data_IF_781055119544
#
_entry.id   IF_781055119544
#
_cell.length_a   1.000
_cell.length_b   1.000
_cell.length_c   1.000
_cell.angle_alpha   90.00
_cell.angle_beta   90.00
_cell.angle_gamma   90.00
#
_symmetry.space_group_name_H-M   'P 1'
#
loop_
_entity.id
_entity.type
_entity.pdbx_description
1 polymer ?
#
# COMPACT_ATOMS: atom_id res chain seq x y z
N UNK A 1 -6.73 -22.39 -19.70
CA UNK A 1 -7.66 -21.91 -19.77
C UNK A 1 -8.07 -21.50 -18.87
N UNK A 2 -7.75 -19.85 -18.73
CA UNK A 2 -8.09 -19.24 -17.18
C UNK A 2 -9.99 -19.16 -16.81
N UNK A 3 -9.76 -19.40 -15.31
CA UNK A 3 -11.06 -19.33 -14.70
C UNK A 3 -12.48 -18.37 -15.01
N UNK A 4 -11.94 -17.12 -15.53
CA UNK A 4 -12.70 -16.13 -16.04
C UNK A 4 -13.12 -16.86 -17.69
N UNK A 5 -12.21 -17.06 -18.09
CA UNK A 5 -12.41 -18.08 -19.78
C UNK A 5 -13.38 -18.94 -19.54
N UNK A 6 -13.26 -19.41 -18.37
CA UNK A 6 -14.81 -20.86 -18.47
C UNK A 6 -16.01 -20.37 -18.09
N UNK A 7 -16.26 -19.43 -17.80
CA UNK A 7 -17.29 -17.96 -17.48
C UNK A 7 -17.36 -17.72 -18.43
N UNK A 8 -16.73 -17.15 -19.37
CA UNK A 8 -16.87 -16.61 -20.62
C UNK A 8 -17.37 -17.73 -21.58
N UNK A 9 -17.26 -19.09 -21.88
CA UNK A 9 -17.57 -20.03 -22.34
C UNK A 9 -19.34 -20.34 -21.85
N UNK A 10 -19.13 -20.14 -20.48
CA UNK A 10 -20.88 -20.44 -19.92
C UNK A 10 -21.93 -19.54 -20.64
N UNK A 11 -21.50 -17.79 -20.44
CA UNK A 11 -21.92 -17.06 -20.84
C UNK A 11 -22.48 -17.04 -22.93
N UNK A 12 -21.19 -17.07 -23.08
CA UNK A 12 -21.42 -17.86 -24.79
C UNK A 12 -22.99 -18.77 -24.80
N UNK A 13 -22.52 -20.12 -24.35
CA UNK A 13 -23.84 -21.19 -24.22
C UNK A 13 -25.00 -20.40 -23.93
N UNK A 14 -25.34 -19.43 -22.91
CA UNK A 14 -26.26 -18.96 -22.57
C UNK A 14 -27.03 -17.91 -23.62
N UNK A 15 -26.08 -17.62 -23.84
CA UNK A 15 -26.76 -16.59 -24.66
C UNK A 15 -26.95 -17.33 -26.54
N UNK A 16 -26.29 -17.92 -27.14
CA UNK A 16 -26.57 -18.50 -28.19
C UNK A 16 -28.14 -19.09 -27.46
N UNK A 17 -28.46 -19.95 -26.36
CA UNK A 17 -29.40 -20.61 -26.12
C UNK A 17 -30.48 -19.68 -25.98
N UNK A 18 -30.38 -18.59 -25.13
CA UNK A 18 -31.31 -17.35 -25.30
C UNK A 18 -32.05 -16.55 -26.13
N UNK A 19 -31.23 -16.33 -26.81
CA UNK A 19 -31.57 -15.67 -28.40
C UNK A 19 -32.00 -16.45 -29.57
N UNK A 20 -31.77 -17.80 -29.40
CA UNK A 20 -31.48 -18.67 -30.71
C UNK A 20 -31.19 -19.07 -31.94
N UNK A 21 -29.68 -18.12 -31.68
CA UNK A 21 -28.90 -17.43 -32.85
C UNK A 21 -27.43 -17.94 -32.53
N UNK A 22 -26.63 -18.85 -33.53
CA UNK A 22 -25.28 -19.33 -33.30
C UNK A 22 -24.10 -17.66 -33.40
N UNK A 23 -25.02 -16.72 -33.78
CA UNK A 23 -24.14 -15.59 -34.21
C UNK A 23 -23.79 -15.00 -32.65
N UNK A 24 -24.88 -15.41 -31.43
CA UNK A 24 -24.15 -14.77 -30.02
C UNK A 24 -23.07 -15.21 -30.05
N UNK A 25 -22.06 -16.79 -30.43
CA UNK A 25 -21.30 -17.17 -30.21
C UNK A 25 -19.95 -16.22 -30.45
N UNK A 26 -19.12 -15.97 -29.82
CA UNK A 26 -18.26 -15.40 -29.72
C UNK A 26 -18.08 -13.56 -29.84
N UNK A 27 -19.41 -12.95 -29.53
CA UNK A 27 -20.02 -11.85 -28.50
C UNK A 27 -19.71 -11.31 -27.40
N UNK A 28 -19.33 -12.64 -26.81
CA UNK A 28 -18.50 -12.16 -25.02
C UNK A 28 -16.96 -12.04 -25.19
N UNK A 29 -16.73 -11.10 -24.32
CA UNK A 29 -15.26 -10.87 -24.38
C UNK A 29 -15.09 -11.20 -22.22
N UNK A 30 -13.92 -11.83 -22.24
CA UNK A 30 -13.38 -11.78 -20.95
C UNK A 30 -12.10 -10.86 -21.11
N UNK A 31 -11.55 -10.14 -19.69
CA UNK A 31 -10.90 -10.09 -19.18
C UNK A 31 -10.66 -9.68 -17.79
N UNK A 32 -9.32 -10.15 -17.30
CA UNK A 32 -8.71 -9.93 -15.91
C UNK A 32 -8.26 -8.20 -15.82
N UNK A 33 -8.55 -7.60 -15.08
CA UNK A 33 -7.88 -6.60 -15.02
C UNK A 33 -7.36 -6.19 -13.53
N UNK A 34 -6.47 -6.29 -12.73
CA UNK A 34 -5.93 -6.57 -11.70
C UNK A 34 -7.00 -7.04 -10.60
N UNK A 35 -7.89 -7.06 -9.90
CA UNK A 35 -9.18 -7.06 -9.20
C UNK A 35 -10.52 -7.38 -9.90
N UNK A 36 -10.48 -6.88 -11.11
CA UNK A 36 -11.86 -6.74 -11.65
C UNK A 36 -11.99 -7.98 -12.22
N UNK A 37 -13.01 -9.03 -12.75
CA UNK A 37 -12.95 -9.77 -13.45
C UNK A 37 -14.12 -9.26 -14.17
N UNK A 38 -13.84 -9.09 -15.65
CA UNK A 38 -15.16 -8.15 -16.37
C UNK A 38 -15.68 -8.87 -17.71
N UNK A 39 -16.57 -9.07 -17.95
CA UNK A 39 -17.37 -9.83 -19.11
C UNK A 39 -17.86 -8.71 -20.28
N UNK A 40 -17.68 -8.76 -21.23
CA UNK A 40 -18.79 -7.67 -22.31
C UNK A 40 -19.53 -8.99 -22.85
N UNK A 41 -20.71 -8.63 -23.33
CA UNK A 41 -22.07 -9.49 -23.86
C UNK A 41 -21.93 -7.80 -25.06
N UNK A 42 -21.56 -8.50 -26.15
CA UNK A 42 -21.86 -7.67 -27.53
C UNK A 42 -23.66 -7.85 -28.05
N UNK A 43 -24.88 -6.90 -27.44
CA UNK A 43 -25.86 -6.72 -27.79
C UNK A 43 -26.11 -6.09 -29.72
N UNK A 44 -25.11 -5.48 -30.20
CA UNK A 44 -25.21 -4.36 -31.01
C UNK A 44 -25.75 -4.67 -32.36
N UNK A 45 -25.45 -6.44 -32.73
CA UNK A 45 -26.40 -6.89 -33.90
C UNK A 45 -27.36 -7.99 -33.33
N UNK A 46 -28.10 -7.39 -32.42
CA UNK A 46 -28.93 -8.86 -32.15
C UNK A 46 -30.36 -8.07 -31.72
N UNK A 47 -31.53 -8.97 -32.51
CA UNK A 47 -32.85 -8.16 -31.91
C UNK A 47 -33.35 -8.26 -30.62
N UNK A 48 -33.47 -8.19 -29.86
CA UNK A 48 -33.90 -8.03 -28.20
C UNK A 48 -34.65 -7.24 -27.56
N UNK A 49 -35.27 -7.97 -27.20
CA UNK A 49 -37.16 -7.06 -26.18
C UNK A 49 -36.86 -5.93 -25.21
N UNK A 50 -35.57 -5.59 -25.45
CA UNK A 50 -34.88 -4.08 -24.80
C UNK A 50 -35.21 -4.46 -22.95
N UNK A 51 -35.78 -5.28 -22.83
CA UNK A 51 -35.40 -5.54 -21.25
C UNK A 51 -34.75 -6.31 -20.77
N UNK A 52 -33.52 -5.38 -20.34
CA UNK A 52 -31.76 -5.59 -19.65
C UNK A 52 -32.41 -6.29 -18.62
N UNK A 53 -32.96 -6.13 -17.60
CA UNK A 53 -32.80 -6.63 -16.70
C UNK A 53 -33.58 -8.00 -16.46
N UNK A 54 -34.51 -8.55 -17.19
CA UNK A 54 -34.89 -9.70 -17.43
C UNK A 54 -33.94 -10.35 -18.17
N UNK A 55 -33.10 -10.53 -19.24
CA UNK A 55 -32.10 -10.89 -19.44
C UNK A 55 -30.86 -11.78 -18.67
N UNK A 56 -30.32 -10.22 -17.83
CA UNK A 56 -29.63 -10.18 -16.54
C UNK A 56 -30.16 -10.83 -15.28
N UNK A 57 -31.71 -11.08 -15.09
CA UNK A 57 -31.64 -11.97 -14.41
C UNK A 57 -31.79 -13.61 -14.79
N UNK A 58 -31.93 -13.36 -16.10
CA UNK A 58 -31.60 -15.24 -16.17
C UNK A 58 -30.52 -15.78 -16.53
N UNK A 59 -29.84 -14.58 -17.12
CA UNK A 59 -28.08 -14.95 -16.73
C UNK A 59 -27.88 -15.23 -15.97
N UNK A 60 -28.01 -14.56 -14.89
CA UNK A 60 -27.37 -14.60 -13.44
C UNK A 60 -28.07 -15.74 -12.32
N UNK A 61 -29.32 -16.20 -13.10
CA UNK A 61 -29.58 -17.78 -12.70
C UNK A 61 -28.76 -18.36 -13.01
N UNK A 62 -28.78 -18.81 -14.43
CA UNK A 62 -28.25 -19.48 -15.13
C UNK A 62 -26.51 -19.99 -14.61
N UNK A 63 -25.45 -18.34 -14.48
CA UNK A 63 -24.59 -18.56 -13.86
C UNK A 63 -24.63 -19.05 -12.33
N UNK A 64 -25.76 -18.97 -11.68
CA UNK A 64 -25.17 -19.56 -10.62
C UNK A 64 -25.51 -21.06 -10.14
N UNK A 65 -26.65 -21.48 -10.74
CA UNK A 65 -26.64 -22.90 -11.23
C UNK A 65 -25.83 -23.80 -11.81
N UNK A 66 -24.95 -23.26 -13.06
CA UNK A 66 -23.90 -23.91 -13.47
C UNK A 66 -23.07 -23.61 -12.62
N UNK A 67 -22.25 -22.38 -11.55
CA UNK A 67 -21.14 -22.11 -10.86
C UNK A 67 -21.25 -23.03 -9.63
N UNK A 68 -22.26 -23.45 -9.47
CA UNK A 68 -22.63 -24.95 -8.01
C UNK A 68 -22.16 -25.83 -8.85
N UNK A 69 -22.50 -26.27 -9.92
CA UNK A 69 -22.19 -27.80 -10.78
C UNK A 69 -20.93 -27.68 -11.56
N UNK A 70 -20.72 -26.89 -11.73
CA UNK A 70 -18.99 -27.19 -11.89
C UNK A 70 -18.12 -25.77 -11.17
N UNK A 71 -18.12 -26.04 -9.80
CA UNK A 71 -16.98 -25.50 -8.58
C UNK A 71 -15.69 -26.01 -8.60
N UNK A 72 -15.66 -26.93 -8.39
CA UNK A 72 -15.03 -28.14 -8.65
C UNK A 72 -13.59 -27.50 -10.12
N UNK A 73 -14.17 -27.07 -10.94
CA UNK A 73 -13.82 -26.65 -12.10
C UNK A 73 -12.56 -25.26 -12.37
N UNK A 74 -12.19 -24.39 -11.09
CA UNK A 74 -12.11 -23.21 -10.91
C UNK A 74 -11.03 -23.40 -9.83
N UNK A 75 -9.83 -22.96 -10.09
CA UNK A 75 -8.54 -22.76 -9.73
C UNK A 75 -8.33 -21.72 -8.70
N UNK A 76 -8.93 -20.40 -9.17
CA UNK A 76 -8.91 -19.28 -8.36
C UNK A 76 -11.01 -18.77 -8.15
N UNK A 77 -11.02 -19.57 -7.30
CA UNK A 77 -12.44 -19.17 -7.03
C UNK A 77 -12.83 -17.84 -6.47
N UNK A 78 -11.64 -17.36 -5.56
CA UNK A 78 -12.00 -15.94 -5.19
C UNK A 78 -12.14 -14.52 -6.25
N UNK A 79 -11.37 -15.01 -7.19
CA UNK A 79 -11.36 -14.17 -8.14
C UNK A 79 -12.75 -14.08 -8.66
N UNK A 80 -13.18 -15.50 -9.16
CA UNK A 80 -14.68 -15.30 -10.44
C UNK A 80 -15.53 -15.39 -9.31
N UNK A 81 -15.57 -15.03 -7.96
CA UNK A 81 -16.89 -14.72 -7.18
C UNK A 81 -17.67 -13.59 -7.64
N UNK A 82 -16.86 -12.51 -8.14
CA UNK A 82 -17.62 -11.64 -8.58
C UNK A 82 -17.01 -10.94 -9.87
N UNK A 83 -17.63 -10.97 -10.92
CA UNK A 83 -17.95 -10.21 -11.86
C UNK A 83 -18.71 -9.04 -12.41
N UNK A 84 -17.82 -8.13 -13.50
CA UNK A 84 -18.41 -7.35 -13.58
C UNK A 84 -18.99 -7.61 -15.54
N UNK A 85 -20.36 -7.56 -15.43
CA UNK A 85 -20.68 -8.03 -16.94
C UNK A 85 -21.14 -6.62 -17.56
N UNK A 86 -20.48 -6.23 -18.90
CA UNK A 86 -20.87 -4.91 -19.48
C UNK A 86 -22.11 -5.77 -20.58
N UNK A 87 -23.15 -5.08 -20.64
CA UNK A 87 -24.09 -5.14 -21.72
C UNK A 87 -23.41 -4.09 -22.94
N UNK A 88 -23.14 -4.38 -24.11
CA UNK A 88 -22.49 -3.38 -25.32
C UNK A 88 -24.26 -3.36 -25.93
N UNK A 89 -24.23 -2.18 -26.14
CA UNK A 89 -25.63 -2.29 -26.41
C UNK A 89 -25.53 -1.15 -27.77
N UNK A 90 -26.83 -1.14 -28.72
CA UNK A 90 -26.50 -0.06 -30.02
C UNK A 90 -26.43 1.08 -29.57
N UNK A 91 -26.09 1.88 -30.32
CA UNK A 91 -26.31 3.72 -29.79
C UNK A 91 -26.99 3.99 -30.14
N UNK A 92 -27.80 4.40 -29.38
CA UNK A 92 -29.27 5.56 -29.45
C UNK A 92 -29.25 7.38 -29.65
N UNK A 93 -29.07 7.48 -30.49
CA UNK A 93 -28.79 9.42 -30.99
C UNK A 93 -27.21 9.98 -30.61
N UNK A 94 -26.34 9.00 -31.18
CA UNK A 94 -25.25 9.31 -30.74
C UNK A 94 -24.91 9.10 -29.86
N UNK A 95 -25.27 8.84 -28.12
CA UNK A 95 -25.14 8.52 -26.70
C UNK A 95 -25.14 6.94 -26.93
N UNK A 96 -23.50 6.15 -26.10
CA UNK A 96 -23.55 5.23 -25.70
C UNK A 96 -24.81 4.70 -24.70
N UNK A 97 -24.98 3.43 -24.72
CA UNK A 97 -26.27 2.87 -23.91
C UNK A 97 -25.65 1.98 -23.22
N UNK A 98 -24.52 1.53 -23.11
CA UNK A 98 -23.82 0.58 -21.94
C UNK A 98 -24.36 0.34 -20.82
N UNK A 99 -24.81 -0.56 -20.34
CA UNK A 99 -24.95 -0.55 -18.97
C UNK A 99 -24.29 -1.88 -18.47
N UNK A 100 -23.76 -2.03 -17.19
CA UNK A 100 -23.04 -2.68 -16.56
C UNK A 100 -23.82 -3.11 -15.47
N UNK A 101 -23.31 -4.68 -14.92
CA UNK A 101 -24.56 -5.12 -13.88
C UNK A 101 -23.25 -6.01 -13.10
N UNK A 102 -23.33 -6.23 -11.81
CA UNK A 102 -22.39 -7.10 -11.10
C UNK A 102 -22.84 -8.32 -10.56
N UNK A 103 -21.99 -9.28 -10.59
CA UNK A 103 -22.86 -10.44 -10.37
C UNK A 103 -22.27 -10.93 -9.21
N UNK A 104 -22.53 -11.96 -7.96
CA UNK A 104 -22.31 -12.77 -7.47
C UNK A 104 -22.69 -14.15 -7.39
N UNK A 105 -21.30 -14.99 -7.95
CA UNK A 105 -21.61 -16.39 -8.04
C UNK A 105 -21.85 -17.10 -6.47
N UNK A 106 -20.57 -16.83 -6.15
CA UNK A 106 -21.22 -17.19 -4.35
C UNK A 106 -20.53 -16.40 -3.57
N UNK A 107 -21.46 -16.75 -2.32
CA UNK A 107 -20.46 -16.00 -1.06
C UNK A 107 -19.24 -16.32 -0.89
N UNK A 108 -18.31 -15.87 -0.82
CA UNK A 108 -16.86 -15.63 0.54
C UNK A 108 -16.97 -14.66 1.20
N UNK A 109 -16.36 -15.47 2.66
CA UNK A 109 -16.05 -14.44 3.94
C UNK A 109 -14.99 -13.62 3.37
N UNK A 110 -15.52 -12.52 3.98
CA UNK A 110 -14.19 -11.61 3.74
C UNK A 110 -12.96 -11.80 3.93
N UNK A 111 -12.59 -12.62 5.09
CA UNK A 111 -11.25 -13.47 4.80
C UNK A 111 -10.20 -13.57 3.90
N UNK A 112 -11.17 -14.20 2.62
CA UNK A 112 -10.20 -14.64 1.52
C UNK A 112 -10.24 -13.51 0.69
N UNK A 113 -10.85 -12.19 0.73
CA UNK A 113 -9.78 -11.36 -0.01
C UNK A 113 -8.66 -10.67 0.48
N UNK A 114 -8.01 -11.26 1.32
CA UNK A 114 -7.59 -10.66 2.25
C UNK A 114 -5.61 -10.71 1.01
N UNK A 115 -5.95 -12.27 0.99
CA UNK A 115 -4.46 -12.98 0.44
C UNK A 115 -3.84 -12.70 -0.80
N UNK A 116 -5.38 -12.12 -1.90
CA UNK A 116 -5.38 -11.21 -3.50
C UNK A 116 -4.74 -9.97 -3.40
N UNK A 117 -5.39 -9.24 -2.55
CA UNK A 117 -4.76 -8.40 -2.19
C UNK A 117 -3.18 -7.48 -1.73
N UNK A 118 -2.57 -8.41 -0.81
CA UNK A 118 -1.52 -8.67 -0.53
C UNK A 118 -0.07 -9.07 -1.54
N UNK A 119 -0.46 -9.53 -2.73
CA UNK A 119 -0.39 -9.99 -3.96
C UNK A 119 -0.04 -8.98 -4.92
N UNK A 120 -0.62 -7.90 -5.13
CA UNK A 120 0.07 -6.79 -5.53
C UNK A 120 1.67 -6.39 -5.53
N UNK A 121 2.05 -7.16 -6.15
CA UNK A 121 3.57 -6.58 -5.79
C UNK A 121 4.33 -5.30 -6.11
N UNK A 122 5.26 -5.76 -4.80
CA UNK A 122 5.96 -3.97 -4.80
C UNK A 122 6.30 -3.62 -6.84
N UNK A 123 5.67 -3.42 -7.30
CA UNK A 123 6.03 -2.62 -8.73
C UNK A 123 7.17 -1.51 -8.86
N UNK A 124 8.57 -1.77 -8.41
CA UNK A 124 8.97 -0.86 -8.26
C UNK A 124 8.88 0.41 -9.38
N UNK A 125 8.61 1.62 -8.74
CA UNK A 125 8.04 2.36 -9.57
C UNK A 125 8.83 2.86 -10.44
N UNK A 126 8.76 3.18 -11.60
CA UNK A 126 9.53 3.44 -12.89
C UNK A 126 10.43 4.58 -12.41
N UNK A 127 10.42 5.65 -11.38
CA UNK A 127 10.50 6.52 -11.08
C UNK A 127 11.81 5.72 -9.99
N UNK A 128 12.10 4.79 -8.82
CA UNK A 128 12.47 4.19 -8.37
C UNK A 128 13.98 3.57 -9.61
N UNK A 129 13.31 2.83 -10.44
CA UNK A 129 14.44 2.00 -11.37
C UNK A 129 15.42 3.37 -12.36
N UNK A 130 14.46 4.05 -12.57
CA UNK A 130 15.23 5.62 -13.24
C UNK A 130 16.63 5.59 -12.35
N UNK A 131 16.07 6.53 -11.10
CA UNK A 131 16.59 6.39 -9.86
C UNK A 131 18.12 5.50 -9.51
N UNK A 132 17.93 4.17 -9.54
CA UNK A 132 18.59 3.54 -9.53
C UNK A 132 20.00 3.01 -11.03
N UNK A 133 19.38 3.76 -12.05
CA UNK A 133 19.70 3.25 -13.50
C UNK A 133 20.23 4.24 -13.38
N UNK A 134 20.43 5.54 -12.79
CA UNK A 134 21.03 6.75 -13.24
C UNK A 134 21.99 6.64 -11.54
N UNK A 135 21.96 6.09 -10.63
CA UNK A 135 22.79 5.52 -9.44
C UNK A 135 23.89 4.88 -9.98
N UNK A 136 23.41 3.93 -10.42
CA UNK A 136 24.21 2.50 -11.22
C UNK A 136 25.02 2.93 -12.45
N UNK A 137 24.90 4.10 -12.82
CA UNK A 137 25.69 4.90 -14.23
C UNK A 137 26.91 5.61 -13.48
N UNK A 138 26.38 6.49 -12.33
CA UNK A 138 27.13 7.41 -11.77
C UNK A 138 28.48 6.60 -10.94
N UNK A 139 27.80 5.87 -10.03
CA UNK A 139 28.80 4.81 -9.81
C UNK A 139 29.91 4.23 -10.61
N UNK A 140 29.06 3.29 -11.67
CA UNK A 140 29.97 2.79 -13.07
C UNK A 140 31.06 3.96 -13.82
N UNK A 141 30.15 5.09 -13.83
CA UNK A 141 30.93 6.33 -14.06
C UNK A 141 32.25 6.43 -13.30
N UNK A 142 31.93 6.70 -11.86
CA UNK A 142 33.02 7.01 -10.99
C UNK A 142 33.92 5.69 -10.96
N UNK A 143 33.41 4.25 -10.59
CA UNK A 143 34.30 3.18 -10.91
C UNK A 143 35.00 3.07 -11.58
N UNK A 144 35.00 2.94 -13.20
CA UNK A 144 35.67 3.36 -14.11
C UNK A 144 36.61 4.40 -14.93
N UNK A 145 36.08 5.56 -13.72
CA UNK A 145 37.11 7.12 -13.97
C UNK A 145 37.88 7.11 -12.51
N UNK A 146 37.76 6.04 -12.01
CA UNK A 146 39.47 5.46 -10.62
C UNK A 146 39.64 4.39 -11.06
N UNK A 147 39.02 3.42 -12.03
CA UNK A 147 39.47 2.10 -12.16
C UNK A 147 40.59 2.11 -13.57
N UNK A 148 40.53 3.01 -14.30
CA UNK A 148 41.35 3.36 -15.55
C UNK A 148 42.86 4.12 -14.76
N UNK A 149 42.72 4.90 -14.37
CA UNK A 149 43.83 5.28 -13.78
C UNK A 149 44.83 4.39 -12.60
N UNK A 150 43.85 3.62 -12.01
CA UNK A 150 44.24 2.48 -10.95
C UNK A 150 45.34 1.51 -11.74
N UNK A 151 44.48 0.53 -12.68
CA UNK A 151 44.86 -0.02 -13.63
C UNK A 151 46.10 0.59 -14.47
N UNK A 152 45.99 1.49 -15.01
CA UNK A 152 47.29 2.40 -15.49
C UNK A 152 48.51 2.54 -14.36
N UNK A 153 48.40 3.01 -13.41
CA UNK A 153 49.88 3.13 -12.25
C UNK A 153 49.90 1.38 -11.56
N UNK A 154 49.10 0.53 -11.90
CA UNK A 154 49.57 -0.58 -11.66
C UNK A 154 50.77 -1.63 -12.46
N UNK A 155 50.42 -0.92 -13.49
CA UNK A 155 50.65 -1.37 -14.63
C UNK A 155 52.24 -0.44 -14.89
N UNK A 156 52.14 0.49 -14.55
CA UNK A 156 53.61 1.20 -14.42
C UNK A 156 54.33 0.88 -13.24
N UNK A 157 53.53 0.70 -12.77
CA UNK A 157 54.22 0.23 -11.09
C UNK A 157 54.71 -1.29 -11.11
N UNK A 158 54.41 -2.26 -11.93
CA UNK A 158 54.80 -3.54 -12.49
C UNK A 158 56.30 -3.04 -12.86
N UNK A 159 56.13 -2.67 -14.33
CA UNK A 159 57.24 -2.03 -15.26
C UNK A 159 58.46 -1.51 -14.31
N UNK A 160 58.20 -0.75 -13.46
CA UNK A 160 59.00 -0.02 -12.56
C UNK A 160 59.42 -0.79 -11.76
N UNK A 161 58.90 -1.74 -10.77
CA UNK A 161 59.69 -2.61 -10.08
C UNK A 161 60.46 -3.71 -11.11
N UNK A 162 60.65 -3.74 -12.27
CA UNK A 162 61.30 -4.37 -13.23
C UNK A 162 62.64 -4.14 -13.38
N UNK A 163 62.58 -2.74 -13.45
CA UNK A 163 63.96 -2.08 -14.05
C UNK A 163 64.42 -1.22 -13.17
N UNK A 164 63.60 -0.94 -11.85
CA UNK A 164 64.79 -0.61 -10.41
C UNK A 164 64.20 -0.70 -9.32
N UNK A 165 65.27 -1.41 -8.75
CA UNK A 165 65.17 -2.17 -7.48
C UNK A 165 64.81 -1.43 -6.17
N UNK A 166 65.00 -0.15 -6.25
CA UNK A 166 64.99 0.59 -5.15
C UNK A 166 63.25 1.39 -5.33
N UNK A 167 62.68 1.22 -6.39
CA UNK A 167 61.48 1.32 -6.42
C UNK A 167 60.55 0.61 -5.41
N UNK A 168 60.84 -0.88 -5.63
CA UNK A 168 60.35 -1.95 -4.90
C UNK A 168 60.23 -1.09 -3.24
N UNK A 169 61.31 -0.94 -2.65
CA UNK A 169 61.57 -0.42 -1.09
C UNK A 169 60.68 0.94 -0.85
N UNK A 170 60.54 1.79 -2.09
CA UNK A 170 59.87 2.98 -1.99
C UNK A 170 58.46 2.84 -1.84
N UNK A 171 57.83 1.56 -2.55
CA UNK A 171 56.63 1.43 -3.35
C UNK A 171 55.94 0.60 -1.87
N UNK A 172 56.73 -0.10 -1.16
CA UNK A 172 56.48 -0.54 -0.03
C UNK A 172 56.17 0.26 1.47
N UNK A 173 57.02 1.80 1.69
CA UNK A 173 57.05 2.59 2.60
C UNK A 173 55.96 2.93 2.36
N UNK A 174 55.50 3.44 1.05
CA UNK A 174 54.10 4.06 0.09
C UNK A 174 52.76 3.59 1.22
N UNK A 175 52.71 2.08 0.82
CA UNK A 175 51.72 1.33 1.47
C UNK A 175 51.71 1.41 2.55
N UNK A 176 52.44 1.24 3.73
CA UNK A 176 52.51 1.69 4.87
C UNK A 176 51.74 3.06 5.42
N UNK A 177 52.09 3.97 4.61
CA UNK A 177 51.77 5.50 4.57
C UNK A 177 49.66 5.07 4.51
N UNK A 178 49.61 4.72 2.93
CA UNK A 178 48.30 4.51 2.31
C UNK A 178 47.52 3.79 3.46
N UNK A 179 47.99 2.32 3.65
CA UNK A 179 47.52 1.95 5.23
C UNK A 179 46.92 2.95 6.16
N UNK A 180 47.84 3.29 6.93
CA UNK A 180 47.52 4.72 8.03
C UNK A 180 46.44 5.16 7.63
N UNK A 181 46.46 6.39 6.59
CA UNK A 181 45.37 7.25 6.23
C UNK A 181 44.42 6.50 5.85
N UNK A 182 44.09 5.49 5.29
CA UNK A 182 43.00 4.60 5.26
C UNK A 182 42.53 3.99 6.36
N UNK A 183 43.02 3.46 7.33
CA UNK A 183 42.79 3.43 8.50
C UNK A 183 42.55 4.80 9.68
N UNK A 184 43.24 5.50 9.63
CA UNK A 184 42.25 7.23 10.00
C UNK A 184 41.00 7.48 9.04
N UNK A 185 40.83 7.45 8.08
CA UNK A 185 39.75 7.84 7.51
C UNK A 185 38.36 6.97 7.43
N UNK A 186 38.92 5.83 7.23
CA UNK A 186 37.70 4.80 7.91
C UNK A 186 37.17 4.93 9.52
N UNK A 187 38.30 5.29 10.39
CA UNK A 187 37.77 5.75 11.97
C UNK A 187 37.11 6.84 11.99
N UNK A 188 37.45 7.72 10.83
CA UNK A 188 36.55 9.41 11.36
C UNK A 188 34.77 8.82 10.63
N UNK A 189 34.86 8.21 8.99
CA UNK A 189 33.38 7.86 8.13
C UNK A 189 32.84 6.87 9.61
N UNK A 190 33.44 5.67 9.85
CA UNK A 190 32.59 5.13 11.09
C UNK A 190 31.91 5.43 12.26
N UNK A 191 33.10 6.46 13.12
CA UNK A 191 32.52 7.59 14.11
C UNK A 191 31.54 8.58 13.42
N UNK A 192 31.88 9.23 12.26
CA UNK A 192 30.47 9.70 11.89
C UNK A 192 29.19 9.10 11.52
N UNK A 193 28.88 7.97 11.07
CA UNK A 193 28.06 7.18 10.48
C UNK A 193 27.74 6.87 12.00
N UNK A 194 28.22 6.14 13.07
CA UNK A 194 27.66 5.81 14.64
C UNK A 194 26.68 7.10 15.01
N UNK A 195 27.48 8.10 15.07
CA UNK A 195 27.04 9.59 15.79
C UNK A 195 26.22 9.96 15.10
N UNK A 196 25.67 9.93 13.37
CA UNK A 196 24.50 10.63 12.24
C UNK A 196 23.57 9.64 12.93
N UNK A 197 23.51 8.47 13.13
CA UNK A 197 22.47 7.22 13.10
C UNK A 197 21.88 7.71 14.49
N UNK A 198 22.61 7.77 15.58
CA UNK A 198 22.19 8.10 16.81
C UNK A 198 21.43 9.21 16.79
N UNK A 199 22.00 10.07 16.17
CA UNK A 199 21.23 11.80 16.17
C UNK A 199 19.84 11.25 15.58
N UNK A 200 20.05 10.71 14.46
CA UNK A 200 18.51 10.46 13.74
C UNK A 200 17.79 9.75 14.60
N UNK A 201 18.14 8.62 15.24
CA UNK A 201 17.25 7.75 16.46
C UNK A 201 16.87 8.63 17.50
N UNK A 202 17.65 9.72 18.17
CA UNK A 202 17.07 10.53 18.90
C UNK A 202 15.79 11.28 18.38
N UNK A 203 15.95 11.80 16.95
CA UNK A 203 15.45 13.02 16.69
C UNK A 203 13.83 12.25 15.97
N UNK A 204 14.19 10.91 16.05
CA UNK A 204 12.79 9.80 16.25
C UNK A 204 11.81 9.95 16.99
N UNK A 205 12.75 9.35 18.39
CA UNK A 205 12.45 9.20 19.65
C UNK A 205 11.50 10.74 19.96
N UNK A 206 12.25 11.55 19.66
CA UNK A 206 11.31 13.12 19.95
C UNK A 206 9.71 13.06 19.96
N UNK A 207 9.58 12.52 18.28
CA UNK A 207 8.50 12.47 17.63
C UNK A 207 7.05 11.12 18.35
N UNK A 208 7.79 10.08 19.10
CA UNK A 208 6.79 8.56 19.30
C UNK A 208 5.90 9.27 20.56
N UNK A 209 5.91 10.43 21.24
CA UNK A 209 5.26 10.88 22.07
C UNK A 209 3.73 11.78 21.21
N UNK A 210 3.99 12.38 20.28
CA UNK A 210 3.21 12.99 19.51
C UNK A 210 2.46 12.20 18.61
N UNK A 211 3.23 11.00 18.29
CA UNK A 211 2.64 10.07 17.14
C UNK A 211 1.34 9.26 17.83
N UNK A 212 2.04 8.43 19.14
CA UNK A 212 1.08 7.99 20.02
C UNK A 212 -0.35 8.69 20.09
N UNK A 213 -0.25 10.07 21.11
CA UNK A 213 -1.10 10.75 20.78
C UNK A 213 -2.08 11.14 20.03
N UNK A 214 -1.81 11.62 18.33
CA UNK A 214 -2.15 11.24 17.45
C UNK A 214 -2.98 9.85 16.91
N UNK A 215 -2.38 9.11 16.70
CA UNK A 215 -2.65 7.53 16.81
C UNK A 215 -3.62 7.35 17.69
N UNK A 216 -4.14 7.28 18.72
CA UNK A 216 -4.81 6.95 19.75
C UNK A 216 -6.32 7.92 19.58
N UNK A 217 -5.98 9.02 19.22
CA UNK A 217 -7.12 10.24 18.49
C UNK A 217 -7.81 9.43 17.42
N UNK A 218 -6.73 9.14 16.50
CA UNK A 218 -7.48 8.04 15.28
C UNK A 218 -8.09 7.25 15.27
N UNK A 219 -7.54 6.74 16.78
CA UNK A 219 -8.18 4.88 17.00
C UNK A 219 -9.81 5.47 17.08
N UNK A 220 -10.13 6.52 18.30
CA UNK A 220 -11.60 6.63 19.00
C UNK A 220 -12.18 7.68 17.69
N UNK A 221 -11.04 7.99 16.71
CA UNK A 221 -12.62 8.65 15.62
C UNK A 221 -12.84 7.74 15.02
N UNK A 222 -12.00 6.62 14.58
CA UNK A 222 -12.59 5.60 13.84
C UNK A 222 -13.76 4.46 14.59
N UNK A 223 -13.36 4.72 16.15
CA UNK A 223 -14.81 4.10 16.82
C UNK A 223 -15.74 5.13 16.49
N UNK A 224 -15.53 6.08 16.41
CA UNK A 224 -16.99 6.78 16.09
C UNK A 224 -17.72 6.86 15.02
N UNK A 225 -16.42 6.82 13.88
CA UNK A 225 -17.18 6.35 12.54
C UNK A 225 -17.59 4.58 12.29
N UNK A 226 -17.45 3.62 13.57
CA UNK A 226 -17.70 2.33 13.63
C UNK A 226 -19.57 2.68 14.39
N UNK A 227 -19.43 3.32 15.07
CA UNK A 227 -20.77 3.28 16.13
C UNK A 227 -21.68 4.06 15.09
N UNK A 228 -21.41 5.08 14.06
CA UNK A 228 -22.38 6.06 13.71
C UNK A 228 -22.81 4.93 12.38
N UNK A 229 -22.43 3.77 11.80
CA UNK A 229 -22.75 3.20 10.67
C UNK A 229 -23.86 1.86 11.66
N UNK A 230 -23.27 1.69 12.82
CA UNK A 230 -24.22 0.83 13.65
C UNK A 230 -25.50 1.00 14.05
N UNK A 231 -25.36 2.59 14.49
CA UNK A 231 -27.11 3.37 15.26
C UNK A 231 -28.06 2.97 13.96
N UNK A 232 -28.82 2.08 15.12
CA UNK A 232 -30.21 1.68 14.36
C UNK A 232 -31.31 3.02 14.49
N UNK A 233 -30.80 3.80 15.25
CA UNK A 233 -31.95 4.82 15.13
C UNK A 233 -31.96 5.70 14.36
N UNK A 234 -30.57 6.05 13.58
CA UNK A 234 -30.35 6.80 12.56
C UNK A 234 -30.93 6.26 10.79
N UNK A 235 -30.65 5.21 10.90
CA UNK A 235 -30.51 3.88 9.45
C UNK A 235 -31.96 2.96 9.78
N UNK A 236 -33.09 3.49 10.05
CA UNK A 236 -34.57 3.03 10.05
C UNK A 236 -34.97 3.00 8.93
N UNK A 237 -36.11 1.89 8.88
CA UNK A 237 -36.73 1.65 7.35
C UNK A 237 -37.58 3.13 7.15
N UNK A 238 -37.93 3.56 8.66
CA UNK A 238 -39.36 4.89 8.30
C UNK A 238 -38.34 6.07 7.67
N UNK A 239 -37.02 6.08 7.44
CA UNK A 239 -35.92 7.17 7.18
C UNK A 239 -35.81 7.39 5.45
N UNK A 240 -35.93 8.44 5.19
CA UNK A 240 -35.70 8.68 3.90
C UNK A 240 -34.01 8.00 2.88
N UNK A 241 -33.29 7.80 3.67
CA UNK A 241 -31.92 7.53 3.74
C UNK A 241 -31.75 6.07 3.59
N UNK A 242 -32.63 5.24 4.17
CA UNK A 242 -32.49 3.99 4.84
C UNK A 242 -32.30 2.95 3.20
N UNK A 243 -33.26 2.73 1.97
CA UNK A 243 -32.52 2.67 1.13
C UNK A 243 -30.79 2.52 0.82
N UNK A 244 -30.73 3.48 0.85
CA UNK A 244 -29.44 4.38 0.13
C UNK A 244 -28.35 3.61 1.31
N UNK A 245 -28.62 3.29 2.37
CA UNK A 245 -27.98 2.95 3.59
C UNK A 245 -27.81 1.52 3.21
N UNK A 246 -28.86 0.31 3.01
CA UNK A 246 -28.93 -0.74 2.94
C UNK A 246 -28.16 -1.28 1.58
N UNK A 247 -28.53 -0.43 0.12
CA UNK A 247 -27.90 -1.04 -0.84
C UNK A 247 -25.96 -0.11 -0.22
N UNK A 248 -25.60 0.24 0.38
CA UNK A 248 -24.57 0.55 0.74
C UNK A 248 -23.85 -0.63 0.95
N UNK A 249 -24.35 -0.78 2.36
CA UNK A 249 -23.71 -2.19 2.89
C UNK A 249 -23.90 -3.36 2.30
N UNK A 250 -24.62 -3.46 1.22
CA UNK A 250 -24.97 -4.91 0.72
C UNK A 250 -23.68 -4.99 -0.61
N UNK A 251 -23.15 -3.54 -0.75
CA UNK A 251 -22.10 -3.52 -1.79
C UNK A 251 -20.65 -2.64 -1.24
N UNK A 252 -20.37 -2.93 0.13
CA UNK A 252 -19.29 -2.61 0.76
C UNK A 252 -18.02 -3.26 0.71
N UNK A 253 -18.50 -4.58 0.35
CA UNK A 253 -16.95 -5.98 0.14
C UNK A 253 -16.50 -5.50 -1.17
N UNK A 254 -17.59 -5.18 -2.00
CA UNK A 254 -17.26 -5.15 -3.71
C UNK A 254 -16.97 -3.98 -4.66
N UNK A 255 -16.96 -2.97 -3.86
CA UNK A 255 -16.58 -1.93 -4.09
C UNK A 255 -16.02 -1.12 -2.89
N UNK A 256 -14.73 -0.02 -3.36
CA UNK A 256 -14.20 0.84 -2.49
C UNK A 256 -14.84 1.83 -2.63
N UNK A 257 -14.71 2.51 -1.01
CA UNK A 257 -15.16 4.35 -1.41
C UNK A 257 -14.16 4.48 -2.26
N UNK A 258 -13.40 4.64 -3.06
CA UNK A 258 -12.32 5.42 -4.03
C UNK A 258 -12.73 5.35 -5.27
N UNK A 259 -13.18 3.90 -5.53
CA UNK A 259 -13.68 3.69 -6.53
C UNK A 259 -14.90 4.20 -7.26
N UNK A 260 -16.37 4.56 -5.56
CA UNK A 260 -17.41 4.66 -5.73
C UNK A 260 -17.19 6.54 -5.91
N UNK A 261 -16.34 6.79 -5.48
CA UNK A 261 -16.12 8.65 -5.36
C UNK A 261 -15.38 9.24 -6.34
N UNK A 262 -14.43 8.45 -7.12
CA UNK A 262 -13.39 8.71 -8.01
C UNK A 262 -13.46 7.94 -9.66
N UNK A 263 -14.35 7.39 -9.81
CA UNK A 263 -14.02 6.62 -11.27
C UNK A 263 -13.58 6.89 -11.91
N UNK A 264 -12.82 5.86 -12.53
CA UNK A 264 -11.67 6.27 -14.28
C UNK A 264 -11.89 6.32 -15.04
N UNK A 265 -12.48 7.29 -15.77
CA UNK A 265 -12.96 7.31 -16.95
C UNK A 265 -12.72 6.87 -17.86
N UNK A 266 -11.34 7.06 -17.86
CA UNK A 266 -10.23 6.44 -18.93
C UNK A 266 -10.04 5.24 -18.74
N UNK A 267 -10.10 4.22 -18.42
CA UNK A 267 -10.39 2.94 -17.98
C UNK A 267 -11.76 2.51 -18.04
N UNK A 268 -11.97 1.60 -19.37
CA UNK A 268 -13.43 1.62 -19.87
C UNK A 268 -13.56 0.01 -18.58
N UNK A 269 -12.77 -0.50 -18.20
CA UNK A 269 -13.25 -1.81 -17.20
C UNK A 269 -13.42 -1.72 -16.03
N UNK A 270 -12.44 -0.72 -15.52
CA UNK A 270 -12.38 0.09 -14.06
C UNK A 270 -14.21 1.10 -14.13
N UNK A 271 -14.19 2.09 -15.23
CA UNK A 271 -16.14 2.44 -15.08
C UNK A 271 -16.70 1.46 -15.45
N UNK A 272 -16.65 0.52 -15.96
CA UNK A 272 -17.52 -0.18 -15.77
C UNK A 272 -17.95 -1.11 -14.80
N UNK A 273 -16.89 -1.18 -14.01
CA UNK A 273 -17.09 -1.59 -12.50
C UNK A 273 -17.67 -0.78 -11.47
N UNK A 274 -17.65 0.66 -11.94
CA UNK A 274 -18.27 1.87 -11.07
C UNK A 274 -19.62 1.63 -11.79
N UNK A 275 -19.78 1.96 -13.09
CA UNK A 275 -21.59 1.75 -13.25
C UNK A 275 -22.29 0.62 -12.77
N UNK A 276 -21.46 -0.72 -12.75
CA UNK A 276 -22.51 -1.64 -12.08
C UNK A 276 -22.87 -1.41 -10.83
N UNK A 277 -22.44 -0.50 -9.95
CA UNK A 277 -22.48 -0.21 -8.27
C UNK A 277 -23.46 0.80 -8.64
N UNK A 278 -23.56 1.70 -10.18
CA UNK A 278 -24.31 2.91 -9.41
C UNK A 278 -25.78 2.97 -10.63
N UNK A 279 -26.98 3.74 -9.01
CA UNK A 279 -28.19 3.45 -9.61
C UNK A 279 -28.62 4.89 -9.39
N UNK A 280 -29.25 5.45 -10.28
CA UNK A 280 -30.10 6.61 -10.18
C UNK A 280 -31.50 6.95 -9.20
N UNK A 281 -32.12 5.19 -8.31
CA UNK A 281 -32.70 5.78 -7.01
C UNK A 281 -31.95 5.98 -5.99
N UNK A 282 -30.73 6.30 -6.06
CA UNK A 282 -30.06 5.93 -4.67
C UNK A 282 -29.47 7.13 -4.40
N UNK A 283 -29.72 7.90 -3.21
CA UNK A 283 -28.89 8.55 -2.58
C UNK A 283 -27.29 8.70 -2.23
N UNK A 284 -26.59 8.95 -3.59
CA UNK A 284 -24.81 9.03 -3.95
C UNK A 284 -24.09 9.35 -2.44
N UNK A 285 -24.66 10.79 -1.70
CA UNK A 285 -24.08 11.34 -0.85
C UNK A 285 -24.33 10.15 0.27
N UNK A 286 -25.29 9.31 0.32
CA UNK A 286 -25.39 8.43 1.79
C UNK A 286 -24.31 7.37 0.97
N UNK A 287 -24.57 6.82 -0.02
CA UNK A 287 -23.94 5.45 -0.39
C UNK A 287 -22.27 5.88 -0.22
N UNK A 288 -21.95 7.21 -0.55
CA UNK A 288 -20.46 7.57 -0.08
C UNK A 288 -19.98 7.72 0.89
N UNK A 289 -21.24 7.74 1.70
CA UNK A 289 -20.74 8.33 3.59
C UNK A 289 -20.52 7.06 4.14
N UNK A 290 -21.49 5.50 3.75
CA UNK A 290 -21.37 4.52 4.22
C UNK A 290 -20.30 3.83 3.90
N UNK A 291 -19.56 3.97 2.56
CA UNK A 291 -18.54 3.46 2.45
C UNK A 291 -17.03 3.97 2.26
N UNK A 292 -17.33 5.35 3.00
CA UNK A 292 -16.42 6.19 3.70
C UNK A 292 -15.85 5.78 5.45
N UNK A 293 -17.37 5.43 5.63
CA UNK A 293 -17.53 5.24 7.53
C UNK A 293 -17.01 4.34 7.28
N UNK A 294 -16.98 2.80 6.64
CA UNK A 294 -16.66 1.57 6.49
C UNK A 294 -15.30 1.60 6.22
N UNK A 295 -14.93 2.11 5.24
CA UNK A 295 -12.86 2.72 5.34
C UNK A 295 -12.28 2.93 6.38
N UNK A 296 -13.21 3.76 7.00
CA UNK A 296 -12.64 4.33 8.43
C UNK A 296 -12.51 3.51 9.70
N UNK A 297 -14.07 2.65 9.57
CA UNK A 297 -14.10 1.92 10.62
C UNK A 297 -13.44 0.34 10.47
N UNK A 298 -13.61 -0.48 9.20
CA UNK A 298 -13.23 -1.88 9.17
C UNK A 298 -11.78 -2.48 10.02
N UNK A 299 -11.80 -3.25 10.56
CA UNK A 299 -10.76 -3.66 11.39
C UNK A 299 -10.15 -4.15 10.54
N UNK A 300 -10.20 -4.66 9.47
CA UNK A 300 -9.24 -5.32 8.34
C UNK A 300 -8.39 -4.44 7.85
N UNK A 301 -7.89 -3.20 8.55
CA UNK A 301 -7.32 -2.49 8.32
C UNK A 301 -5.85 -2.88 9.36
N UNK A 302 -6.48 -3.40 10.48
CA UNK A 302 -5.44 -3.44 11.21
C UNK A 302 -5.28 -5.36 12.10
N UNK A 303 -4.83 -6.23 11.09
CA UNK A 303 -4.37 -7.85 11.23
C UNK A 303 -5.28 -8.46 11.35
N UNK A 304 -4.77 -9.72 11.22
CA UNK A 304 -5.23 -10.83 11.72
C UNK A 304 -6.40 -11.75 12.37
N UNK A 305 -7.05 -12.53 11.45
CA UNK A 305 -8.76 -12.73 12.29
C UNK A 305 -8.88 -13.14 13.58
N UNK A 306 -9.64 -12.39 14.27
CA UNK A 306 -10.20 -12.39 15.39
C UNK A 306 -11.71 -12.11 15.24
N UNK A 307 -12.89 -12.97 15.52
CA UNK A 307 -14.28 -12.38 15.89
C UNK A 307 -13.95 -11.43 16.77
N UNK A 308 -15.40 -10.55 17.26
CA UNK A 308 -15.67 -10.05 18.39
C UNK A 308 -14.68 -9.69 19.05
N UNK A 309 -13.86 -8.74 19.46
CA UNK A 309 -12.79 -8.83 20.61
C UNK A 309 -12.80 -7.18 21.13
N UNK A 310 -13.14 -6.45 22.15
CA UNK A 310 -12.63 -5.21 22.77
C UNK A 310 -11.81 -4.52 21.65
N UNK A 311 -12.39 -3.16 21.00
CA UNK A 311 -11.13 -2.49 20.41
C UNK A 311 -9.88 -2.14 20.76
N UNK A 312 -8.78 -2.22 20.06
CA UNK A 312 -7.68 -2.32 20.83
C UNK A 312 -7.29 -1.24 21.36
N UNK A 313 -6.88 -0.63 23.04
CA UNK A 313 -6.50 0.08 23.49
C UNK A 313 -5.70 0.61 22.97
N UNK A 314 -5.66 2.20 22.21
CA UNK A 314 -4.30 2.61 21.52
C UNK A 314 -3.66 1.96 20.75
N UNK A 315 -3.78 1.93 18.81
CA UNK A 315 -2.69 1.47 17.90
C UNK A 315 -2.07 2.68 17.49
N UNK A 316 -0.46 2.46 17.06
CA UNK A 316 0.22 2.92 16.63
C UNK A 316 0.44 2.98 14.97
N UNK A 317 -0.46 3.47 14.23
CA UNK A 317 -0.41 3.51 12.76
C UNK A 317 0.87 3.53 12.39
N UNK A 318 1.42 3.01 11.62
CA UNK A 318 2.65 2.95 10.64
C UNK A 318 2.52 3.96 9.52
N UNK A 319 3.47 4.40 8.40
CA UNK A 319 3.50 5.16 7.38
C UNK A 319 2.43 4.46 6.57
N UNK A 320 2.26 3.58 5.91
CA UNK A 320 1.88 2.55 4.85
C UNK A 320 0.09 2.48 5.05
N UNK A 321 0.18 2.15 6.33
CA UNK A 321 -1.41 2.58 7.21
C UNK A 321 -1.83 3.98 7.01
N UNK A 322 -0.85 4.97 7.40
CA UNK A 322 -1.76 6.57 7.33
C UNK A 322 -1.63 6.58 5.44
N UNK A 323 -1.09 6.14 4.76
CA UNK A 323 -1.58 6.11 3.12
C UNK A 323 -3.16 5.73 2.92
N UNK A 324 -3.39 5.55 3.68
CA UNK A 324 -4.83 4.60 2.90
C UNK A 324 -6.21 5.89 3.50
N UNK A 325 -5.53 6.92 4.46
CA UNK A 325 -6.30 7.62 5.01
C UNK A 325 -6.56 9.21 4.08
N UNK A 326 -5.69 8.89 3.48
CA UNK A 326 -5.00 9.97 2.42
C UNK A 326 -6.65 11.18 1.63
N UNK A 327 -7.15 9.64 1.17
CA UNK A 327 -8.60 10.23 0.20
C UNK A 327 -9.39 10.57 1.53
N UNK A 328 -10.10 10.19 2.62
CA UNK A 328 -10.50 11.32 3.74
C UNK A 328 -10.19 12.44 4.30
N UNK A 329 -8.86 12.85 3.40
CA UNK A 329 -8.44 14.58 3.65
C UNK A 329 -9.21 15.23 2.05
N UNK A 330 -9.10 14.08 1.29
CA UNK A 330 -9.71 14.86 -0.30
C UNK A 330 -11.04 15.03 -0.20
N UNK A 331 -11.43 13.94 0.70
CA UNK A 331 -13.30 14.15 0.55
C UNK A 331 -13.69 13.55 1.58
N UNK A 332 -14.56 14.25 2.50
CA UNK A 332 -14.58 14.21 3.89
C UNK A 332 -16.65 14.39 3.83
N UNK A 333 -17.06 13.02 3.14
CA UNK A 333 -18.47 12.59 3.00
C UNK A 333 -19.20 13.24 4.82
N UNK A 334 -18.34 13.12 5.43
CA UNK A 334 -19.08 13.34 7.18
C UNK A 334 -19.55 14.74 6.84
N UNK A 335 -18.32 15.41 6.70
CA UNK A 335 -18.65 16.88 6.66
C UNK A 335 -19.87 17.12 5.56
N UNK A 336 -19.66 16.73 4.72
CA UNK A 336 -20.48 17.38 3.58
C UNK A 336 -22.08 16.60 3.78
N UNK A 337 -22.49 15.36 4.60
CA UNK A 337 -23.52 14.97 5.30
C UNK A 337 -24.08 15.55 6.22
N UNK A 338 -23.14 16.20 7.29
CA UNK A 338 -23.78 16.68 7.98
C UNK A 338 -24.03 18.62 8.12
N UNK A 339 -23.03 19.16 7.11
CA UNK A 339 -24.00 20.17 6.95
C UNK A 339 -24.29 20.91 5.61
N UNK A 340 -24.03 20.36 4.42
CA UNK A 340 -24.79 20.48 3.19
C UNK A 340 -26.17 19.82 2.38
N UNK A 341 -26.27 18.26 2.79
CA UNK A 341 -27.30 17.25 2.44
C UNK A 341 -28.05 16.81 3.89
N UNK A 342 -27.38 17.52 5.00
CA UNK A 342 -28.14 17.14 5.77
C UNK A 342 -28.85 16.04 6.17
N UNK A 343 -28.18 15.26 6.34
CA UNK A 343 -28.42 14.00 6.52
C UNK A 343 -29.09 13.41 8.13
N UNK A 344 -28.12 13.58 9.11
CA UNK A 344 -27.83 14.00 9.90
C UNK A 344 -28.74 14.67 10.76
N UNK A 345 -29.21 14.24 11.96
CA UNK A 345 -30.16 15.22 12.90
C UNK A 345 -29.62 15.96 13.69
N UNK A 346 -30.17 17.35 13.78
CA UNK A 346 -29.66 18.57 14.47
C UNK A 346 -29.27 17.84 16.22
N UNK A 347 -29.61 16.98 16.73
CA UNK A 347 -29.67 16.33 17.79
C UNK A 347 -29.69 14.84 17.62
N UNK A 348 -28.77 14.28 18.16
CA UNK A 348 -29.21 12.45 17.93
C UNK A 348 -29.79 12.60 19.87
N UNK A 349 -30.92 11.45 19.71
CA UNK A 349 -31.51 10.88 20.57
C UNK A 349 -29.96 9.82 21.57
N UNK A 350 -30.29 9.36 22.40
CA UNK A 350 -29.26 9.04 23.35
C UNK A 350 -29.51 7.53 22.96
N UNK A 351 -28.40 6.98 23.03
CA UNK A 351 -28.40 5.16 22.56
C UNK A 351 -27.44 4.64 23.15
N UNK A 352 -27.04 3.89 22.80
CA UNK A 352 -25.66 2.91 23.43
C UNK A 352 -24.59 3.59 22.61
N UNK A 353 -24.34 3.41 21.37
CA UNK A 353 -23.52 3.63 20.59
C UNK A 353 -23.55 5.23 19.91
N UNK A 354 -24.23 6.01 20.28
CA UNK A 354 -23.99 7.54 20.69
C UNK A 354 -23.68 8.08 22.02
N UNK A 355 -23.81 7.30 23.14
CA UNK A 355 -23.14 7.16 23.85
C UNK A 355 -21.98 7.25 23.60
N UNK A 356 -21.40 5.99 23.57
CA UNK A 356 -19.80 5.42 23.03
C UNK A 356 -19.63 7.00 22.16
N UNK A 357 -19.92 7.24 21.12
CA UNK A 357 -19.47 8.49 20.34
C UNK A 357 -19.17 9.74 21.21
N UNK A 358 -19.92 9.62 22.12
CA UNK A 358 -20.02 11.15 23.14
C UNK A 358 -18.36 10.72 24.05
N UNK A 359 -18.23 9.54 24.32
CA UNK A 359 -16.80 9.32 25.07
C UNK A 359 -15.78 9.81 24.50
N UNK A 360 -15.64 9.15 23.24
CA UNK A 360 -14.51 9.10 22.45
C UNK A 360 -14.20 10.59 21.99
N UNK A 361 -15.46 10.76 21.41
CA UNK A 361 -15.18 12.42 21.29
C UNK A 361 -14.76 13.59 22.42
N UNK A 362 -14.85 13.11 23.90
CA UNK A 362 -14.32 13.74 25.15
C UNK A 362 -12.84 12.85 25.12
N UNK A 363 -12.93 11.92 24.96
CA UNK A 363 -11.19 11.75 24.75
C UNK A 363 -10.06 11.96 23.89
N UNK A 364 -10.84 12.82 22.83
CA UNK A 364 -10.17 13.22 21.79
C UNK A 364 -10.10 14.78 22.42
N UNK A 365 -10.99 15.42 23.14
CA UNK A 365 -11.36 16.41 23.48
C UNK A 365 -11.36 16.79 25.10
N UNK A 366 -10.08 16.53 25.75
CA UNK A 366 -10.96 16.34 27.39
C UNK A 366 -11.06 17.50 28.12
N UNK A 367 -10.64 18.54 27.03
CA UNK A 367 -10.62 20.12 27.67
C UNK A 367 -12.18 20.76 27.09
N UNK A 368 -12.89 20.35 26.44
CA UNK A 368 -14.39 20.47 25.28
C UNK A 368 -15.04 19.43 25.38
N UNK A 369 -15.63 19.34 26.36
CA UNK A 369 -16.33 17.64 26.89
C UNK A 369 -17.97 18.28 26.39
N UNK A 370 -18.73 17.10 25.26
CA UNK A 370 -19.81 17.61 25.06
C UNK A 370 -20.83 16.69 26.26
N UNK A 371 -21.80 16.89 26.27
CA UNK A 371 -22.77 15.74 26.49
C UNK A 371 -23.91 14.65 25.46
N UNK A 372 -24.45 15.97 25.00
CA UNK A 372 -25.36 15.49 23.94
C UNK A 372 -24.38 15.46 22.73
N UNK A 373 -24.42 14.52 21.45
CA UNK A 373 -23.95 14.77 20.07
C UNK A 373 -24.80 15.38 19.02
N UNK A 374 -24.40 16.55 17.93
CA UNK A 374 -24.96 17.69 17.43
C UNK A 374 -23.88 17.10 16.06
N UNK A 375 -25.19 16.87 14.96
CA UNK A 375 -24.70 17.25 13.42
C UNK A 375 -23.15 18.22 13.79
N UNK A 376 -23.38 19.61 13.76
CA UNK A 376 -22.44 20.41 13.86
C UNK A 376 -21.27 20.14 14.46
N UNK A 377 -21.42 19.29 15.83
CA UNK A 377 -20.27 18.80 16.56
C UNK A 377 -19.55 17.35 15.76
N UNK A 378 -20.32 16.84 15.13
CA UNK A 378 -19.76 15.83 14.14
C UNK A 378 -19.18 16.28 13.34
N UNK A 379 -19.74 17.07 12.15
CA UNK A 379 -18.97 17.91 11.37
C UNK A 379 -17.55 18.53 11.87
N UNK A 380 -17.55 19.23 13.03
CA UNK A 380 -16.32 19.95 13.69
C UNK A 380 -15.35 18.97 13.91
N UNK A 381 -15.46 17.56 14.05
CA UNK A 381 -14.54 16.66 14.82
C UNK A 381 -14.46 16.09 13.40
N UNK A 382 -15.03 15.77 12.65
CA UNK A 382 -14.43 15.41 11.43
C UNK A 382 -13.39 16.40 10.32
N UNK A 383 -13.74 17.51 10.20
CA UNK A 383 -12.95 18.86 9.67
C UNK A 383 -11.63 18.41 10.70
N UNK A 384 -12.10 18.40 11.98
CA UNK A 384 -10.51 18.43 13.03
C UNK A 384 -9.48 16.86 12.33
N UNK A 385 -10.21 16.00 11.78
CA UNK A 385 -9.38 15.09 11.40
C UNK A 385 -8.91 15.28 10.07
N UNK A 386 -9.79 15.43 8.94
CA UNK A 386 -9.31 16.01 7.55
C UNK A 386 -8.16 17.25 7.57
N UNK A 387 -8.33 18.17 8.42
CA UNK A 387 -6.84 18.84 8.37
C UNK A 387 -6.07 19.01 8.92
N UNK A 388 -6.15 18.36 10.41
CA UNK A 388 -4.93 18.31 11.29
C UNK A 388 -4.71 17.26 11.90
N UNK A 389 -5.20 16.13 12.41
CA UNK A 389 -4.90 14.83 12.40
C UNK A 389 -4.48 13.91 11.85
N UNK A 390 -4.88 13.99 10.67
CA UNK A 390 -4.77 12.65 9.43
C UNK A 390 -2.96 13.58 8.91
N UNK A 391 -3.47 14.56 8.21
CA UNK A 391 -2.29 15.07 7.58
C UNK A 391 -1.03 15.00 8.53
N UNK A 392 -1.06 15.36 9.84
CA UNK A 392 -0.23 15.48 11.36
C UNK A 392 0.40 14.16 11.42
N UNK A 393 -0.43 13.33 11.24
CA UNK A 393 0.09 11.99 11.85
C UNK A 393 0.75 11.22 10.28
N UNK A 394 0.13 11.75 9.59
CA UNK A 394 0.81 11.20 7.97
C UNK A 394 2.57 11.63 7.72
N UNK A 395 2.36 13.13 8.44
CA UNK A 395 3.85 13.71 8.18
C UNK A 395 4.94 13.26 9.23
N UNK A 396 4.35 12.94 10.57
CA UNK A 396 5.24 12.16 11.74
C UNK A 396 5.59 11.14 11.41
N UNK A 397 4.74 10.01 11.02
CA UNK A 397 4.92 8.49 10.64
C UNK A 397 6.09 8.44 9.52
N UNK A 398 5.62 9.15 8.44
CA UNK A 398 7.14 9.16 7.33
C UNK A 398 8.27 9.45 8.32
N UNK A 399 8.47 10.62 8.58
CA UNK A 399 9.75 11.09 9.66
C UNK A 399 10.48 9.50 10.62
N UNK A 400 9.71 9.27 11.26
CA UNK A 400 9.82 7.86 12.17
C UNK A 400 10.11 6.65 11.37
N UNK A 401 8.76 6.46 10.66
CA UNK A 401 9.21 5.46 9.53
C UNK A 401 10.42 5.10 8.73
N UNK A 402 10.84 6.54 8.25
CA UNK A 402 12.27 6.52 7.55
C UNK A 402 13.32 5.80 7.56
N UNK A 403 13.75 5.10 6.68
CA UNK A 403 14.85 4.74 6.52
C UNK A 403 15.97 5.52 6.54
N UNK A 404 17.07 4.86 6.17
CA UNK A 404 18.24 5.70 6.30
C UNK A 404 18.43 6.77 5.08
N UNK A 405 18.88 7.85 5.55
CA UNK A 405 18.99 8.83 4.71
C UNK A 405 20.08 8.26 3.30
N UNK A 406 19.63 8.54 2.22
CA UNK A 406 20.50 7.98 0.77
C UNK A 406 21.74 8.52 1.39
N UNK A 407 22.22 8.84 1.89
CA UNK A 407 23.99 9.88 2.73
C UNK A 407 24.62 9.08 2.82
N UNK A 408 24.03 8.52 3.84
CA UNK A 408 24.68 7.36 5.31
C UNK A 408 24.89 6.14 4.11
N UNK A 409 23.32 6.01 3.26
CA UNK A 409 23.86 4.17 2.57
C UNK A 409 24.83 4.40 1.88
N UNK A 410 25.07 5.57 1.22
CA UNK A 410 26.13 5.95 0.18
C UNK A 410 27.46 6.17 0.83
N UNK A 411 27.97 6.76 2.15
CA UNK A 411 28.89 6.25 2.95
C UNK A 411 29.01 4.98 3.39
N UNK A 412 27.80 4.45 4.31
CA UNK A 412 28.43 3.10 4.23
C UNK A 412 28.98 2.04 3.26
N UNK A 413 28.38 2.41 1.86
CA UNK A 413 29.13 1.24 0.69
C UNK A 413 30.09 1.98 0.52
N UNK A 414 30.60 3.34 0.61
CA UNK A 414 31.86 4.34 0.11
C UNK A 414 33.34 3.45 1.14
N UNK A 415 32.78 3.36 2.70
CA UNK A 415 33.12 2.84 4.01
C UNK A 415 33.92 1.10 3.36
N UNK A 416 32.49 0.45 2.79
CA UNK A 416 33.02 -0.62 2.96
C UNK A 416 34.05 -0.98 1.54
N UNK A 417 33.76 -0.11 0.44
CA UNK A 417 34.91 -0.35 -0.70
C UNK A 417 36.01 0.44 -0.62
N UNK A 418 36.15 1.77 0.51
CA UNK A 418 37.54 2.09 0.89
C UNK A 418 38.66 0.21 2.16
N UNK A 419 37.80 0.08 2.68
CA UNK A 419 38.14 -1.11 3.36
C UNK A 419 38.33 -2.30 2.38
N UNK A 420 37.61 -2.43 1.72
CA UNK A 420 37.89 -3.43 1.02
C UNK A 420 39.28 -3.78 -0.28
N UNK A 421 39.38 -2.14 -0.64
CA UNK A 421 40.12 -2.11 -1.44
C UNK A 421 41.83 -1.44 -0.80
N UNK A 422 41.11 -0.64 0.00
CA UNK A 422 42.09 0.02 1.03
C UNK A 422 43.21 -0.76 2.17
N UNK A 423 42.62 -2.11 2.26
CA UNK A 423 42.98 -2.69 3.48
C UNK A 423 43.20 -3.89 3.55
N UNK A 424 42.27 -4.80 3.10
CA UNK A 424 42.02 -6.20 2.70
C UNK A 424 42.66 -6.82 1.47
N UNK A 425 42.65 -6.08 0.09
CA UNK A 425 43.26 -6.44 -1.11
C UNK A 425 44.93 -6.26 -0.41
N UNK A 426 45.22 -4.96 -0.39
CA UNK A 426 46.74 -4.70 -0.23
C UNK A 426 47.00 -5.59 1.12
N UNK A 427 46.39 -6.19 1.89
CA UNK A 427 46.97 -7.02 3.06
C UNK A 427 47.16 -8.89 2.16
N UNK A 428 45.78 -8.67 1.40
CA UNK A 428 46.05 -9.99 0.88
C UNK A 428 47.11 -10.44 -0.36
N UNK A 429 47.26 -9.23 -0.74
CA UNK A 429 48.90 -9.05 -1.99
C UNK A 429 50.16 -8.64 -0.92
N UNK A 430 49.93 -8.79 0.36
CA UNK A 430 51.12 -8.74 1.16
C UNK A 430 52.09 -10.06 1.46
N UNK A 431 50.36 -11.20 1.84
CA UNK A 431 51.03 -12.33 2.22
C UNK A 431 51.28 -13.37 1.10
N UNK A 432 51.28 -12.80 0.06
CA UNK A 432 51.88 -13.33 -1.14
C UNK A 432 53.69 -13.03 -0.92
N UNK A 433 53.96 -12.24 -0.28
CA UNK A 433 55.19 -11.94 -0.20
C UNK A 433 56.53 -11.73 0.26
N UNK A 434 55.53 -12.62 1.75
CA UNK A 434 56.69 -12.59 2.98
C UNK A 434 56.29 -13.97 4.15
N UNK A 435 56.95 -14.45 4.86
CA UNK A 435 56.63 -15.70 6.00
C UNK A 435 55.73 -16.28 6.84
N UNK A 436 55.74 -17.23 6.77
CA UNK A 436 54.27 -17.63 7.31
C UNK A 436 53.97 -17.53 8.64
N UNK A 437 54.33 -16.54 9.60
CA UNK A 437 53.96 -16.55 10.89
C UNK A 437 53.03 -15.29 11.17
N UNK A 438 53.23 -14.65 9.85
CA UNK A 438 52.25 -13.46 9.66
C UNK A 438 51.04 -13.68 8.90
N UNK A 439 50.44 -15.28 8.78
CA UNK A 439 49.67 -15.49 7.94
C UNK A 439 48.25 -15.36 8.79
N UNK A 440 48.12 -15.99 10.24
CA UNK A 440 47.27 -15.93 10.92
C UNK A 440 46.47 -14.54 11.74
N UNK A 441 47.52 -13.54 12.02
CA UNK A 441 47.09 -12.55 12.39
C UNK A 441 46.53 -11.71 11.41
N UNK A 442 47.10 -11.69 9.97
CA UNK A 442 46.41 -11.41 8.54
C UNK A 442 44.91 -11.54 8.56
N UNK A 443 44.93 -12.97 9.02
CA UNK A 443 43.55 -13.78 8.21
C UNK A 443 42.53 -13.27 9.38
N UNK A 444 42.75 -13.43 10.46
CA UNK A 444 42.27 -12.58 11.96
C UNK A 444 41.90 -11.19 11.65
N UNK A 445 42.44 -10.80 11.51
CA UNK A 445 42.28 -9.11 11.01
C UNK A 445 41.16 -8.79 9.61
N UNK A 446 41.06 -9.68 8.50
CA UNK A 446 40.55 -10.01 7.43
C UNK A 446 38.75 -10.48 8.35
N UNK A 447 39.12 -11.19 8.87
CA UNK A 447 38.19 -11.86 9.35
C UNK A 447 37.26 -10.91 10.01
N UNK A 448 37.90 -10.24 11.09
CA UNK A 448 36.80 -9.20 11.84
C UNK A 448 36.92 -8.18 10.56
N UNK A 449 37.52 -7.39 9.76
CA UNK A 449 37.03 -6.11 9.23
C UNK A 449 35.84 -6.95 7.94
N UNK A 450 35.91 -8.04 7.53
CA UNK A 450 34.70 -8.74 6.93
C UNK A 450 33.37 -8.90 7.36
N UNK A 451 34.34 -8.91 9.08
CA UNK A 451 32.11 -9.07 9.60
C UNK A 451 31.97 -7.90 10.07
N UNK A 452 32.98 -7.08 10.27
CA UNK A 452 32.34 -5.44 10.56
C UNK A 452 31.70 -5.25 9.05
N UNK A 453 31.75 -5.34 8.02
CA UNK A 453 31.36 -4.65 6.76
C UNK A 453 30.13 -5.65 6.73
N UNK A 454 29.98 -6.81 6.66
CA UNK A 454 28.90 -7.63 6.41
C UNK A 454 27.61 -7.52 7.62
N UNK A 455 28.11 -6.77 8.88
CA UNK A 455 27.19 -6.57 10.00
C UNK A 455 27.05 -4.93 9.94
N UNK A 456 27.94 -3.99 9.92
CA UNK A 456 27.60 -2.61 9.82
C UNK A 456 26.23 -2.32 9.33
N UNK A 457 25.92 -2.54 8.15
CA UNK A 457 24.83 -2.17 7.37
C UNK A 457 23.76 -3.05 8.70
N UNK A 458 23.33 -3.78 8.11
CA UNK A 458 22.07 -4.60 9.57
C UNK A 458 22.12 -3.93 10.61
N UNK A 459 23.45 -3.75 11.81
CA UNK A 459 23.08 -2.73 12.96
C UNK A 459 22.69 -1.21 12.44
N UNK A 460 23.42 -1.00 11.93
CA UNK A 460 23.18 0.61 11.55
C UNK A 460 21.62 0.74 11.05
N UNK A 461 20.59 -0.28 10.35
CA UNK A 461 19.34 -0.48 10.41
C UNK A 461 18.48 -0.68 11.62
N UNK A 462 18.76 -1.79 12.02
CA UNK A 462 18.31 -2.16 13.56
C UNK A 462 18.18 -0.86 14.33
N UNK A 463 19.50 -0.16 14.46
CA UNK A 463 19.25 1.18 15.35
C UNK A 463 18.51 2.38 14.88
N UNK A 464 18.41 2.23 13.51
CA UNK A 464 17.58 3.41 13.43
C UNK A 464 16.05 3.08 13.35
N UNK A 465 15.89 1.99 12.97
CA UNK A 465 14.41 1.37 13.53
C UNK A 465 14.06 1.59 14.40
N UNK A 466 12.88 1.98 15.30
CA UNK A 466 11.94 2.05 16.27
C UNK A 466 11.08 1.07 16.68
N UNK A 467 11.37 0.63 18.32
CA UNK A 467 10.55 -1.03 18.50
C UNK A 467 9.10 -0.64 18.94
N UNK A 468 8.04 -0.04 18.08
CA UNK A 468 6.14 -0.10 18.64
C UNK A 468 6.15 -0.30 20.63
N UNK A 469 6.64 -1.59 20.68
CA UNK A 469 6.32 -1.72 21.53
C UNK A 469 7.21 -0.99 23.01
N UNK A 470 8.61 -0.97 22.83
CA UNK A 470 9.08 -0.09 24.19
C UNK A 470 9.33 1.31 23.65
N UNK A 471 9.57 1.97 22.45
CA UNK A 471 9.78 3.03 22.42
C UNK A 471 8.68 4.09 22.52
N UNK A 472 7.41 3.99 22.36
CA UNK A 472 6.25 4.26 22.40
C UNK A 472 5.85 4.60 23.69
N UNK A 473 5.80 3.94 24.86
CA UNK A 473 5.49 4.00 25.87
C UNK A 473 5.49 4.77 26.71
#
# INVERSE_FOLDING_TARGET
MTDIEIVREAIEIFAVQYFDTIEMSGTVKAKRQSNINYLSIDLTNVKWDENLDKLHQSLFKYLQDWGKKNFSNFQDYIAISRLTIEYLLPEKDGANQNQSKHVKLFFLPSYFYKSNQQNNGKTYSGLFLKILIVWHNILLRNTILVLIPTIFFIILSIYKIKTDSAFHERLAKSYDYINVASGIIASFVLGFLINKVITIRQDKLKYTRAVKNLSNKLTYFRNICFNLVREHNFWTKEKPFFESYEYANSIKHDITYEEYCYPDYDDGVKYAKFKSFYKEDMWHSVVSLVLQLHMMADDNFLDSGLSYTAFPPNHIYSHEEMERFILFCDSNRIWYCSSETKIFPESFYPSYYIQQIVEDINRIYPKDKIKNLSSDKLAEVSLDFQYRFIPRLHNLTRVVDSDLPLTIKYFITTFTLLLSFGLIIPTLTYIFIDKTFAFISVFAVIGIIGHILLTLKPILQSENELDKKYDYL
#
